data_IF_926650609081
#
_entry.id   IF_926650609081
#
_cell.length_a   1.000
_cell.length_b   1.000
_cell.length_c   1.000
_cell.angle_alpha   90.00
_cell.angle_beta   90.00
_cell.angle_gamma   90.00
#
_symmetry.space_group_name_H-M   'P 1'
#
loop_
_entity.id
_entity.type
_entity.pdbx_description
1 polymer ?
#
# COMPACT_ATOMS: atom_id res chain seq x y z
N UNK A 1 -3.25 -10.73 -21.54
CA UNK A 1 -4.40 -10.12 -21.24
C UNK A 1 -4.15 -9.70 -19.18
N UNK A 2 -3.85 -8.90 -18.97
CA UNK A 2 -3.25 -8.77 -17.85
C UNK A 2 -5.68 -8.17 -17.16
N UNK A 3 -6.03 -9.29 -16.40
CA UNK A 3 -7.39 -9.23 -15.84
C UNK A 3 -6.83 -7.46 -14.99
N UNK A 4 -8.84 -6.95 -15.63
CA UNK A 4 -8.86 -5.39 -14.50
C UNK A 4 -8.58 -5.75 -12.98
N UNK A 5 -8.45 -6.97 -12.73
CA UNK A 5 -8.26 -6.93 -11.02
C UNK A 5 -6.36 -6.78 -11.11
N UNK A 6 -5.34 -7.15 -11.80
CA UNK A 6 -4.47 -7.27 -12.13
C UNK A 6 -3.71 -5.84 -11.85
N UNK A 7 -5.12 -5.02 -12.80
CA UNK A 7 -4.24 -3.04 -13.15
C UNK A 7 -4.61 -2.85 -12.28
N UNK A 8 -5.83 -2.93 -11.10
CA UNK A 8 -5.94 -1.67 -10.09
C UNK A 8 -5.05 -1.93 -8.60
N UNK A 9 -4.66 -3.66 -8.59
CA UNK A 9 -3.40 -3.44 -7.83
C UNK A 9 -2.09 -2.81 -8.01
N UNK A 10 -1.79 -2.78 -9.67
CA UNK A 10 -0.70 -2.45 -10.08
C UNK A 10 -0.38 -0.66 -10.09
N UNK A 11 -1.66 -0.09 -10.18
CA UNK A 11 -2.12 1.47 -9.85
C UNK A 11 -2.12 1.78 -8.70
N UNK A 12 -2.27 1.01 -7.57
CA UNK A 12 -2.08 0.67 -6.15
C UNK A 12 -0.90 1.13 -5.72
N UNK A 13 0.28 0.31 -6.25
CA UNK A 13 1.38 0.06 -6.53
C UNK A 13 2.27 1.41 -6.77
N UNK A 14 2.16 2.16 -7.67
CA UNK A 14 2.29 2.85 -8.56
C UNK A 14 2.47 4.43 -7.80
N UNK A 15 1.03 4.38 -7.32
CA UNK A 15 0.43 5.54 -6.33
C UNK A 15 1.47 5.52 -4.95
N UNK A 16 1.63 4.42 -4.52
CA UNK A 16 2.07 4.47 -3.62
C UNK A 16 3.55 4.57 -3.56
N UNK A 17 4.07 4.31 -4.66
CA UNK A 17 5.91 4.52 -5.13
C UNK A 17 6.20 5.96 -5.69
N UNK A 18 4.69 6.49 -5.69
CA UNK A 18 4.73 7.68 -6.24
C UNK A 18 4.47 9.52 -5.37
N UNK A 19 4.17 8.60 -3.71
CA UNK A 19 3.87 9.18 -2.26
C UNK A 19 5.49 9.18 -1.99
N UNK A 20 6.38 9.08 -2.35
CA UNK A 20 8.10 9.33 -1.75
C UNK A 20 8.33 10.85 -1.82
N UNK A 21 7.93 11.80 -0.58
CA UNK A 21 9.38 12.28 -0.35
C UNK A 21 9.45 12.45 1.39
N UNK A 22 10.90 11.72 1.11
CA UNK A 22 11.51 11.53 2.83
C UNK A 22 12.47 10.30 3.31
N UNK A 23 13.77 10.77 2.55
CA UNK A 23 14.59 10.01 2.22
C UNK A 23 14.62 8.15 2.30
N UNK A 24 15.95 7.70 1.97
CA UNK A 24 16.88 8.60 0.66
C UNK A 24 17.20 6.81 0.41
N UNK A 25 17.67 6.92 -1.13
CA UNK A 25 18.80 6.25 -1.62
C UNK A 25 18.99 4.83 -1.68
N UNK A 26 17.48 3.92 -2.12
CA UNK A 26 18.32 3.41 -3.44
C UNK A 26 17.79 2.78 -4.58
N UNK A 27 18.12 3.78 -5.52
CA UNK A 27 17.87 3.08 -6.71
C UNK A 27 17.95 1.71 -7.10
N UNK A 28 17.34 0.60 -6.81
CA UNK A 28 17.05 -0.22 -7.56
C UNK A 28 16.27 -0.86 -7.83
N UNK A 29 15.48 -0.13 -8.86
CA UNK A 29 13.97 -0.53 -9.82
C UNK A 29 14.42 -0.66 -10.84
N UNK A 30 14.88 -2.27 -10.98
CA UNK A 30 14.65 -2.73 -12.16
C UNK A 30 14.73 -4.52 -11.84
N UNK A 31 13.07 -4.73 -11.87
CA UNK A 31 12.68 -6.37 -11.65
C UNK A 31 12.43 -6.26 -10.45
N UNK A 32 11.32 -6.67 -9.91
CA UNK A 32 10.89 -7.72 -9.24
C UNK A 32 11.65 -7.71 -7.48
N UNK A 33 11.21 -6.82 -6.63
CA UNK A 33 11.88 -7.25 -5.51
C UNK A 33 11.62 -8.42 -5.42
N UNK A 34 13.34 -9.29 -4.83
CA UNK A 34 13.56 -10.29 -4.34
C UNK A 34 13.16 -10.82 -2.92
N UNK A 35 13.36 -9.35 -2.54
CA UNK A 35 12.74 -9.70 -0.89
C UNK A 35 12.12 -8.51 0.23
N UNK A 36 10.52 -8.01 -0.37
CA UNK A 36 9.98 -6.91 -0.01
C UNK A 36 10.48 -6.81 1.54
N UNK A 37 10.44 -7.78 2.58
CA UNK A 37 10.66 -7.42 4.11
C UNK A 37 12.37 -7.11 4.57
N UNK A 38 13.11 -7.06 3.68
CA UNK A 38 14.57 -6.50 4.16
C UNK A 38 14.57 -5.39 3.78
N UNK A 39 14.56 -4.32 2.75
CA UNK A 39 14.35 -2.75 2.33
C UNK A 39 13.23 -2.58 2.29
N UNK A 40 12.89 -1.48 3.44
CA UNK A 40 12.13 -0.43 3.64
C UNK A 40 11.64 0.62 2.63
N UNK A 41 10.94 0.76 1.74
CA UNK A 41 10.43 1.17 0.41
C UNK A 41 10.21 3.02 0.70
N UNK A 42 9.91 2.94 1.81
CA UNK A 42 9.44 3.97 2.35
C UNK A 42 8.34 4.06 3.48
N UNK A 43 7.86 5.42 4.36
CA UNK A 43 6.75 5.57 5.26
C UNK A 43 5.86 6.30 4.17
N UNK A 44 4.28 6.32 4.96
CA UNK A 44 3.40 7.27 4.39
C UNK A 44 2.66 7.46 5.71
N UNK A 45 1.82 8.54 5.50
CA UNK A 45 1.07 8.68 6.74
C UNK A 45 -0.40 8.58 6.36
N UNK A 46 -1.19 8.40 7.30
CA UNK A 46 -2.70 8.02 6.88
C UNK A 46 -3.54 9.03 6.03
N UNK A 47 -3.09 10.18 6.29
CA UNK A 47 -3.47 11.35 5.30
C UNK A 47 -3.40 10.91 3.98
N UNK A 48 -2.31 10.64 3.27
CA UNK A 48 -1.57 9.87 2.40
C UNK A 48 -2.51 8.47 1.88
N UNK A 49 -2.38 7.64 2.73
CA UNK A 49 -3.31 6.85 2.89
C UNK A 49 -4.85 6.92 2.04
N UNK A 50 -5.19 7.98 2.95
CA UNK A 50 -6.53 8.15 2.65
C UNK A 50 -7.02 9.13 1.44
N UNK A 51 -5.95 9.74 0.86
CA UNK A 51 -6.37 10.65 -0.16
C UNK A 51 -5.75 9.21 -1.83
N UNK A 52 -4.89 8.35 -1.92
CA UNK A 52 -4.62 6.98 -2.53
C UNK A 52 -6.19 6.32 -2.54
N UNK A 53 -6.68 5.86 -1.26
CA UNK A 53 -8.01 5.33 -1.15
C UNK A 53 -9.20 5.95 -1.74
N UNK A 54 -9.45 7.14 -1.79
CA UNK A 54 -10.67 8.01 -2.44
C UNK A 54 -10.26 8.51 -3.82
N UNK A 55 -9.05 8.32 -4.41
CA UNK A 55 -8.84 8.18 -5.62
C UNK A 55 -8.80 7.07 -6.42
N UNK A 56 -8.62 5.70 -5.79
CA UNK A 56 -8.87 4.60 -6.23
C UNK A 56 -10.32 3.87 -5.93
N UNK A 57 -10.66 4.17 -4.86
CA UNK A 57 -12.05 3.60 -4.64
C UNK A 57 -12.99 3.56 -5.83
N UNK A 58 -13.54 4.36 -6.68
CA UNK A 58 -14.09 4.18 -7.82
C UNK A 58 -13.68 3.02 -8.55
N UNK A 59 -11.82 2.11 -8.40
CA UNK A 59 -11.53 1.01 -9.07
C UNK A 59 -11.73 -0.16 -8.48
N UNK A 60 -12.08 0.00 -6.92
CA UNK A 60 -12.00 -1.12 -6.06
C UNK A 60 -13.43 -1.49 -5.66
N UNK A 61 -13.47 -2.60 -5.83
CA UNK A 61 -14.91 -3.67 -4.74
C UNK A 61 -14.73 -3.27 -3.53
N UNK A 62 -15.36 -1.80 -3.15
CA UNK A 62 -15.27 -1.75 -1.61
C UNK A 62 -16.34 -0.55 -1.67
N UNK A 63 -16.80 -0.68 -0.88
CA UNK A 63 -18.01 0.32 -0.57
C UNK A 63 -18.09 1.49 0.62
N UNK A 64 -16.74 1.56 1.30
CA UNK A 64 -16.38 2.44 2.01
C UNK A 64 -14.95 2.89 2.32
N UNK A 65 -14.56 4.00 2.53
CA UNK A 65 -12.89 4.59 2.29
C UNK A 65 -11.87 3.64 3.15
N UNK A 66 -12.91 3.63 4.43
CA UNK A 66 -12.03 2.51 5.45
C UNK A 66 -11.98 0.94 4.80
N UNK A 67 -12.48 0.62 4.31
CA UNK A 67 -12.04 -0.33 3.32
C UNK A 67 -11.13 -0.50 2.29
N UNK A 68 -11.01 0.39 1.51
CA UNK A 68 -10.36 1.06 0.33
C UNK A 68 -8.59 0.95 1.20
N UNK A 69 -9.08 1.94 2.21
CA UNK A 69 -7.51 1.78 3.19
C UNK A 69 -7.00 0.94 3.48
N UNK A 70 -7.73 0.07 3.85
CA UNK A 70 -6.87 -1.18 4.60
C UNK A 70 -6.27 -2.12 3.06
N UNK A 71 -7.58 -2.25 2.24
CA UNK A 71 -7.12 -2.71 0.84
C UNK A 71 -5.14 -2.33 0.40
N UNK A 72 -4.95 -1.18 0.07
CA UNK A 72 -4.00 -0.28 0.07
C UNK A 72 -2.67 -0.52 0.90
N UNK A 73 -3.53 -0.56 2.24
CA UNK A 73 -2.73 -1.17 3.40
C UNK A 73 -1.82 -2.19 3.47
N UNK A 74 -2.48 -3.26 3.18
CA UNK A 74 -2.12 -4.45 2.75
C UNK A 74 -0.89 -4.51 1.86
N UNK A 75 -1.17 -3.64 0.77
CA UNK A 75 -0.22 -3.68 -0.49
C UNK A 75 0.89 -2.75 0.19
N UNK A 76 0.65 -1.70 0.63
CA UNK A 76 2.12 -1.03 1.26
C UNK A 76 2.43 -1.76 2.18
N UNK A 77 2.38 -2.85 3.31
CA UNK A 77 2.93 -3.64 3.75
C UNK A 77 4.14 -4.86 2.86
N UNK A 78 3.04 -5.15 2.01
CA UNK A 78 3.68 -6.16 0.94
C UNK A 78 4.65 -5.97 0.06
N UNK A 79 4.67 -4.29 0.25
CA UNK A 79 6.03 -4.03 -0.82
C UNK A 79 7.26 -3.74 0.54
N UNK A 80 6.93 -3.47 1.72
CA UNK A 80 7.84 -2.78 2.68
C UNK A 80 7.77 -1.46 2.89
N UNK A 81 6.29 -0.71 2.92
CA UNK A 81 6.21 0.59 3.07
C UNK A 81 5.32 0.10 4.29
N UNK A 82 5.97 1.13 5.10
CA UNK A 82 5.34 1.23 6.96
C UNK A 82 4.50 2.49 6.81
N UNK A 83 3.28 2.23 6.93
CA UNK A 83 2.05 3.18 7.64
C UNK A 83 1.97 3.78 8.69
N UNK A 84 2.15 4.99 9.32
CA UNK A 84 2.18 5.41 10.56
C UNK A 84 0.97 6.75 10.18
N UNK A 85 0.31 6.72 11.79
CA UNK A 85 -0.07 5.93 13.05
C UNK A 85 -1.02 4.14 11.84
N UNK A 86 -1.05 2.88 12.33
CA UNK A 86 -1.09 1.93 11.74
C UNK A 86 -2.93 1.92 11.47
N UNK A 87 -3.58 1.85 10.04
CA UNK A 87 -4.72 1.72 9.81
C UNK A 87 -5.60 0.48 10.48
N UNK A 88 -4.89 -0.77 10.51
CA UNK A 88 -5.22 -1.82 10.91
C UNK A 88 -4.74 -1.94 12.68
N UNK A 89 -6.01 -1.97 12.91
CA UNK A 89 -5.98 -2.47 14.26
C UNK A 89 -5.77 -3.74 14.26
N UNK A 90 -4.55 -4.39 14.68
CA UNK A 90 -4.64 -6.15 15.00
C UNK A 90 -5.66 -6.52 15.90
N UNK A 91 -6.78 -7.09 15.47
CA UNK A 91 -7.67 -8.42 16.36
C UNK A 91 -6.38 -8.86 15.83
N UNK A 92 -6.03 -9.10 16.97
CA UNK A 92 -5.67 -10.11 18.16
C UNK A 92 -6.26 -10.57 18.41
N UNK A 93 -7.17 -11.80 17.25
CA UNK A 93 -7.38 -12.65 17.83
C UNK A 93 -6.84 -13.81 19.19
N UNK A 94 -7.54 -13.28 20.11
CA UNK A 94 -7.12 -13.72 21.70
C UNK A 94 -7.47 -15.76 21.19
N UNK A 95 -5.65 -16.47 20.56
CA UNK A 95 -6.33 -17.40 20.71
C UNK A 95 -6.17 -17.70 22.25
N UNK A 96 -7.36 -18.15 22.94
CA UNK A 96 -7.70 -18.76 24.33
C UNK A 96 -7.52 -20.33 23.45
#
# INVERSE_FOLDING_TARGET
>A
MKNAAVRINDEIKNALLQTETGSQEDQGVEKGSSDPQREKVGKITIEQLRVIANEKLPGLNCATIESAMRIIAGTAANMGIDINPPVLERNFKQIL
#
